data_IF_876559370918
#
_entry.id   IF_876559370918
#
_cell.length_a   1.000
_cell.length_b   1.000
_cell.length_c   1.000
_cell.angle_alpha   90.00
_cell.angle_beta   90.00
_cell.angle_gamma   90.00
#
_symmetry.space_group_name_H-M   'P 1'
#
loop_
_entity.id
_entity.type
_entity.pdbx_description
1 polymer ?
#
# COMPACT_ATOMS: atom_id res chain seq x y z
N UNK A 1 -24.18 17.70 3.68
CA UNK A 1 -24.36 16.51 3.70
C UNK A 1 -22.94 15.83 3.37
N UNK A 2 -22.47 15.11 4.12
CA UNK A 2 -20.81 14.05 3.77
C UNK A 2 -21.54 13.02 3.00
N UNK A 3 -20.94 12.91 1.98
CA UNK A 3 -21.50 11.94 1.51
C UNK A 3 -21.28 10.25 2.42
N UNK A 4 -21.56 9.35 2.50
CA UNK A 4 -21.17 8.22 3.26
C UNK A 4 -19.80 8.12 2.60
N UNK A 5 -18.73 7.67 3.54
CA UNK A 5 -17.27 7.42 3.51
C UNK A 5 -17.74 6.10 3.12
N UNK A 6 -17.37 5.42 1.66
CA UNK A 6 -17.02 4.03 1.38
C UNK A 6 -15.93 3.44 2.55
N UNK A 7 -16.68 2.32 3.00
CA UNK A 7 -15.33 1.28 4.04
C UNK A 7 -14.33 0.75 2.95
N UNK A 8 -13.72 1.50 2.96
CA UNK A 8 -12.36 0.87 2.93
C UNK A 8 -11.51 0.41 3.47
N UNK A 9 -11.53 -0.91 3.16
CA UNK A 9 -11.14 -2.35 4.13
C UNK A 9 -9.68 -2.00 4.17
N UNK A 10 -8.76 -1.50 5.47
CA UNK A 10 -7.49 -1.27 5.45
C UNK A 10 -6.99 -2.08 6.70
N UNK A 11 -5.90 -3.03 5.73
CA UNK A 11 -4.58 -3.82 6.39
C UNK A 11 -3.68 -3.41 6.65
N UNK A 12 -3.32 -3.66 7.41
CA UNK A 12 -1.76 -3.48 8.01
C UNK A 12 -1.28 -4.63 7.77
N UNK A 13 -0.04 -4.58 7.17
CA UNK A 13 0.63 -6.04 6.84
C UNK A 13 2.11 -5.74 7.51
N UNK A 14 2.71 -4.49 7.99
CA UNK A 14 3.94 -4.80 8.41
C UNK A 14 3.91 -3.33 8.96
N UNK A 15 4.54 -2.97 10.48
CA UNK A 15 4.96 -1.89 10.84
C UNK A 15 6.90 -1.77 11.60
N UNK A 16 7.17 -0.88 11.31
CA UNK A 16 8.35 -0.54 12.36
C UNK A 16 8.28 0.51 12.99
N UNK A 17 9.70 1.15 13.58
CA UNK A 17 9.50 2.72 14.33
C UNK A 17 9.59 3.83 13.23
N UNK A 18 10.05 3.45 12.00
CA UNK A 18 10.06 4.73 10.65
C UNK A 18 9.58 4.06 9.08
N UNK A 19 8.68 3.00 9.23
CA UNK A 19 8.16 2.29 7.95
C UNK A 19 7.17 1.71 8.47
N UNK A 20 6.12 1.61 7.18
CA UNK A 20 5.16 0.71 7.55
C UNK A 20 4.36 0.19 5.85
N UNK A 21 3.72 -0.49 5.90
CA UNK A 21 3.40 -1.26 4.63
C UNK A 21 1.86 -1.39 5.04
N UNK A 22 0.88 -0.85 4.50
CA UNK A 22 -0.50 -1.25 4.76
C UNK A 22 -1.03 -1.16 3.62
N UNK A 23 -2.42 -1.75 3.39
CA UNK A 23 -3.01 -1.92 1.82
C UNK A 23 -4.54 -1.12 1.87
N UNK A 24 -5.02 -1.11 1.36
CA UNK A 24 -6.57 -0.70 1.23
C UNK A 24 -7.25 -1.68 -0.23
N UNK A 25 -8.13 -1.71 0.19
CA UNK A 25 -9.21 -2.06 -1.00
C UNK A 25 -10.54 -1.17 -1.58
N UNK A 26 -10.76 -1.42 -2.55
CA UNK A 26 -11.91 -0.84 -3.09
C UNK A 26 -12.36 -1.58 -4.37
N UNK A 27 -13.07 -1.18 -4.91
CA UNK A 27 -13.50 -1.94 -6.31
C UNK A 27 -13.28 -2.02 -6.83
N UNK A 28 -11.73 -1.43 -7.52
CA UNK A 28 -11.17 -1.80 -7.99
C UNK A 28 -9.76 -2.62 -7.85
N UNK A 29 -9.70 -3.19 -6.59
CA UNK A 29 -9.28 -3.46 -6.06
C UNK A 29 -7.94 -3.69 -4.72
N UNK A 30 -6.61 -4.00 -4.46
CA UNK A 30 -5.89 -3.39 -3.61
C UNK A 30 -4.72 -2.29 -4.15
N UNK A 31 -4.90 -1.36 -3.58
CA UNK A 31 -3.72 -0.51 -3.45
C UNK A 31 -2.57 -0.89 -2.10
N UNK A 32 -1.27 -0.90 -2.28
CA UNK A 32 -0.31 -1.10 -1.02
C UNK A 32 -0.07 0.47 -1.03
N UNK A 33 0.47 0.72 0.07
CA UNK A 33 1.42 1.75 0.59
C UNK A 33 2.16 1.56 1.31
N UNK A 34 3.19 1.94 0.52
CA UNK A 34 5.01 2.21 1.20
C UNK A 34 5.24 3.47 2.32
N UNK A 35 5.58 3.21 3.58
CA UNK A 35 5.77 4.62 3.67
C UNK A 35 7.34 4.35 4.10
N UNK A 36 8.38 5.43 3.70
CA UNK A 36 9.54 5.55 3.68
C UNK A 36 9.92 6.65 4.68
N UNK A 37 9.82 7.24 5.27
CA UNK A 37 10.10 8.29 6.57
C UNK A 37 8.90 9.54 5.99
N UNK A 38 9.47 10.04 4.91
CA UNK A 38 8.69 11.39 4.57
C UNK A 38 8.48 11.21 3.09
N UNK A 39 8.01 9.77 2.71
CA UNK A 39 7.32 9.46 1.65
C UNK A 39 6.72 8.16 1.32
N UNK A 40 5.88 8.39 0.30
CA UNK A 40 4.81 7.38 0.62
C UNK A 40 4.51 6.58 -0.62
N UNK A 41 4.59 5.61 -0.73
CA UNK A 41 4.32 5.07 -2.21
C UNK A 41 3.52 3.87 -2.53
N UNK A 42 2.09 4.57 -3.62
CA UNK A 42 1.00 4.38 -3.74
C UNK A 42 1.10 3.29 -4.69
N UNK A 43 1.21 2.16 -4.83
CA UNK A 43 1.20 0.94 -5.91
C UNK A 43 0.08 0.06 -5.72
N UNK A 44 -0.87 0.41 -7.09
CA UNK A 44 -1.77 -1.10 -7.62
C UNK A 44 -0.79 -2.37 -7.27
N UNK A 45 -2.06 -3.22 -7.24
CA UNK A 45 -1.97 -4.74 -7.17
C UNK A 45 -1.28 -5.07 -8.28
N UNK A 46 -0.88 -4.75 -9.60
CA UNK A 46 0.27 -4.84 -10.74
C UNK A 46 1.78 -4.08 -10.11
N UNK A 47 1.68 -3.05 -10.11
CA UNK A 47 2.91 -2.56 -9.53
C UNK A 47 3.23 -2.71 -7.77
N UNK A 48 2.17 -3.44 -7.52
CA UNK A 48 2.86 -3.71 -6.10
C UNK A 48 4.07 -5.15 -6.44
N UNK A 49 3.85 -5.80 -7.23
CA UNK A 49 4.56 -7.48 -7.65
C UNK A 49 5.35 -6.60 -8.53
N UNK A 50 5.47 -5.95 -9.70
CA UNK A 50 6.68 -5.93 -9.95
C UNK A 50 7.60 -4.88 -9.11
N UNK A 51 7.34 -4.23 -8.22
CA UNK A 51 8.00 -3.74 -7.41
C UNK A 51 8.95 -4.79 -6.01
N UNK A 52 8.31 -5.84 -5.99
CA UNK A 52 8.85 -6.70 -4.99
C UNK A 52 9.14 -7.74 -5.65
N UNK A 53 9.38 -7.83 -7.31
CA UNK A 53 10.45 -8.45 -7.90
C UNK A 53 11.72 -7.54 -8.56
N UNK A 54 11.25 -6.40 -8.81
CA UNK A 54 12.26 -5.28 -8.50
C UNK A 54 13.37 -5.38 -7.26
N UNK A 55 12.91 -5.65 -6.04
CA UNK A 55 13.62 -5.41 -4.88
C UNK A 55 14.36 -6.70 -4.84
N UNK A 56 13.74 -8.01 -4.88
CA UNK A 56 14.14 -9.34 -4.93
C UNK A 56 15.70 -9.47 -5.89
N UNK A 57 15.26 -8.99 -6.69
CA UNK A 57 16.66 -9.06 -8.19
C UNK A 57 17.64 -8.15 -7.93
N UNK A 58 17.36 -7.09 -6.58
CA UNK A 58 18.27 -6.01 -6.33
C UNK A 58 19.64 -6.44 -5.77
N UNK A 59 20.10 -7.60 -5.94
CA UNK A 59 21.33 -8.50 -4.98
C UNK A 59 22.33 -8.01 -5.66
#
# INVERSE_FOLDING_TARGET
MSKPQEEFELDMLSETENFAIWRSQDENGYIYHVELGSITLHLAGEEWQEFLDLIQGAE
#
